data_IF_393331276596
#
_entry.id   IF_393331276596
#
_cell.length_a   1.000
_cell.length_b   1.000
_cell.length_c   1.000
_cell.angle_alpha   90.00
_cell.angle_beta   90.00
_cell.angle_gamma   90.00
#
_symmetry.space_group_name_H-M   'P 1'
#
loop_
_entity.id
_entity.type
_entity.pdbx_description
1 polymer ?
#
# COMPACT_ATOMS: atom_id res chain seq x y z
N UNK A 1 41.10 20.41 45.12
CA UNK A 1 40.05 19.80 45.30
C UNK A 1 38.99 20.92 44.32
N UNK A 2 38.87 22.38 44.29
CA UNK A 2 38.38 22.53 43.68
C UNK A 2 38.56 22.55 41.85
N UNK A 3 39.86 22.05 41.34
CA UNK A 3 39.78 21.15 39.94
C UNK A 3 38.65 20.14 39.58
N UNK A 4 38.75 19.12 40.83
CA UNK A 4 38.43 17.88 40.68
C UNK A 4 36.41 17.97 40.48
N UNK A 5 35.87 19.03 41.77
CA UNK A 5 34.62 19.46 41.79
C UNK A 5 33.94 19.81 40.10
N UNK A 6 34.94 20.94 39.94
CA UNK A 6 34.64 21.68 38.51
C UNK A 6 34.60 20.54 37.09
N UNK A 7 35.57 19.23 37.06
CA UNK A 7 35.59 18.44 36.19
C UNK A 7 34.01 17.61 36.57
N UNK A 8 33.72 17.38 37.66
CA UNK A 8 33.00 16.26 37.73
C UNK A 8 31.52 16.57 37.71
N UNK A 9 31.24 18.58 38.13
CA UNK A 9 30.06 19.34 37.73
C UNK A 9 30.16 18.87 36.31
N UNK A 10 31.33 19.49 35.10
CA UNK A 10 30.65 19.53 33.54
C UNK A 10 30.46 18.60 33.28
N UNK A 11 31.00 17.46 33.54
CA UNK A 11 30.39 16.23 33.32
C UNK A 11 28.79 15.80 33.48
N UNK A 12 28.18 15.83 34.87
CA UNK A 12 27.27 15.94 35.38
C UNK A 12 25.95 16.58 34.05
N UNK A 13 26.42 17.57 34.22
CA UNK A 13 25.90 18.92 32.96
C UNK A 13 25.91 18.44 31.45
N UNK A 14 26.88 17.65 31.46
CA UNK A 14 26.95 17.11 29.61
C UNK A 14 26.07 16.16 29.67
N UNK A 15 26.16 14.91 30.56
CA UNK A 15 24.85 14.04 30.93
C UNK A 15 23.31 14.34 30.83
N UNK A 16 23.12 15.49 31.92
CA UNK A 16 22.00 16.20 32.04
C UNK A 16 21.54 16.64 30.71
N UNK A 17 22.67 17.27 30.11
CA UNK A 17 22.30 17.96 28.84
C UNK A 17 21.76 16.59 27.54
N UNK A 18 22.50 15.53 27.33
CA UNK A 18 22.59 14.11 26.49
C UNK A 18 20.76 13.93 26.68
N UNK A 19 20.11 13.57 28.18
CA UNK A 19 19.51 12.73 28.45
C UNK A 19 18.07 13.82 28.27
N UNK A 20 18.33 15.65 28.47
CA UNK A 20 17.08 15.91 28.01
C UNK A 20 17.55 16.13 26.71
N UNK A 21 18.58 16.17 26.08
CA UNK A 21 17.79 16.24 24.21
C UNK A 21 17.18 14.69 24.20
N UNK A 22 17.75 13.58 24.28
CA UNK A 22 17.01 12.16 24.52
C UNK A 22 15.26 12.29 24.65
N UNK A 23 15.00 12.68 25.87
CA UNK A 23 13.85 13.05 26.26
C UNK A 23 12.90 14.10 25.21
N UNK A 24 13.62 14.84 24.69
CA UNK A 24 12.68 16.18 23.63
C UNK A 24 12.99 15.29 22.34
N UNK A 25 13.63 14.83 21.85
CA UNK A 25 14.03 13.82 20.49
C UNK A 25 12.74 12.58 21.01
N UNK A 26 12.47 11.83 22.17
CA UNK A 26 11.41 11.09 21.93
C UNK A 26 9.94 12.06 22.38
N UNK A 27 10.22 12.96 22.81
CA UNK A 27 8.73 13.82 22.37
C UNK A 27 8.09 14.11 21.46
N UNK A 28 9.34 14.23 21.07
CA UNK A 28 8.99 14.93 19.26
C UNK A 28 8.95 13.84 18.34
N UNK A 29 9.47 12.78 18.55
CA UNK A 29 9.24 11.64 17.65
C UNK A 29 7.92 10.87 18.29
N UNK A 30 7.42 10.94 19.48
CA UNK A 30 5.90 10.90 19.22
C UNK A 30 5.01 11.80 19.36
N UNK A 31 5.14 12.96 19.38
CA UNK A 31 4.38 14.09 18.98
C UNK A 31 4.58 13.74 17.12
N UNK A 32 5.16 13.96 16.39
CA UNK A 32 4.85 13.33 15.06
C UNK A 32 4.30 11.95 14.69
N UNK A 33 4.79 11.04 16.35
CA UNK A 33 3.84 9.51 15.79
C UNK A 33 2.21 9.71 15.78
N UNK A 34 1.49 10.60 17.08
CA UNK A 34 0.84 11.31 16.56
C UNK A 34 -0.12 12.20 15.83
N UNK A 35 0.77 12.27 14.90
CA UNK A 35 0.36 13.44 13.89
C UNK A 35 0.12 12.88 12.81
N UNK A 36 0.97 11.83 12.06
CA UNK A 36 0.32 10.96 11.13
C UNK A 36 -0.45 9.86 11.22
N UNK A 37 -0.43 9.20 12.77
CA UNK A 37 -1.84 8.37 12.75
C UNK A 37 -3.04 9.06 12.85
N UNK A 38 -4.22 8.24 11.63
CA UNK A 38 -5.30 9.58 11.56
C UNK A 38 -6.74 8.71 11.41
N UNK A 39 -6.55 7.72 11.87
CA UNK A 39 -7.30 6.27 12.39
C UNK A 39 -7.30 4.88 12.44
N UNK A 40 -7.96 3.92 13.34
CA UNK A 40 -7.78 2.51 12.98
C UNK A 40 -9.38 1.86 12.70
N UNK A 41 -8.84 0.75 12.45
CA UNK A 41 -9.89 -0.06 12.35
C UNK A 41 -9.43 -1.42 12.48
N UNK A 42 -9.65 -1.69 13.68
CA UNK A 42 -9.60 -3.27 14.69
C UNK A 42 -8.18 -3.06 14.85
N UNK A 43 -7.43 -4.40 14.42
CA UNK A 43 -6.26 -4.34 13.83
C UNK A 43 -5.30 -3.20 12.90
N UNK A 44 -5.97 -2.97 12.08
CA UNK A 44 -5.84 -1.70 11.00
C UNK A 44 -5.02 -0.52 11.25
N UNK A 45 -3.82 -0.03 11.80
CA UNK A 45 -3.93 1.46 12.03
C UNK A 45 -3.93 2.11 10.77
N UNK A 46 -4.14 3.54 10.25
CA UNK A 46 -4.42 4.53 9.27
C UNK A 46 -3.43 5.38 9.55
N UNK A 47 -2.71 5.93 8.43
CA UNK A 47 -1.99 6.43 8.59
C UNK A 47 -1.57 7.69 7.06
N UNK A 48 -1.28 8.77 7.42
CA UNK A 48 -1.03 9.74 6.23
C UNK A 48 0.21 10.65 5.97
N UNK A 49 1.18 10.31 6.03
CA UNK A 49 2.85 10.69 6.37
C UNK A 49 3.22 12.23 4.63
N UNK A 50 3.19 13.37 5.15
CA UNK A 50 3.70 13.83 4.22
C UNK A 50 4.84 13.94 3.50
N UNK A 51 5.74 13.11 4.24
CA UNK A 51 7.15 12.64 3.40
C UNK A 51 7.24 11.26 2.37
N UNK A 52 6.76 10.44 2.80
CA UNK A 52 5.99 9.45 2.52
C UNK A 52 5.43 9.79 1.05
N UNK A 53 4.07 10.83 1.57
CA UNK A 53 3.11 11.08 0.06
C UNK A 53 4.25 12.29 -1.06
N UNK A 54 4.81 12.69 -0.36
CA UNK A 54 5.90 13.64 -1.55
C UNK A 54 6.62 12.61 -2.14
N UNK A 55 7.43 11.82 -1.50
CA UNK A 55 7.87 10.81 -2.01
C UNK A 55 7.36 9.91 -3.07
N UNK A 56 6.40 9.80 -2.95
CA UNK A 56 5.56 8.83 -3.98
C UNK A 56 5.20 9.53 -4.84
N UNK A 57 5.00 10.69 -4.82
CA UNK A 57 3.99 12.08 -5.89
C UNK A 57 5.26 11.95 -6.66
N UNK A 58 6.36 12.69 -6.25
CA UNK A 58 7.51 12.63 -7.34
C UNK A 58 8.07 11.60 -8.04
N UNK A 59 7.53 10.38 -7.56
CA UNK A 59 7.62 8.97 -8.32
C UNK A 59 6.27 8.83 -9.30
N UNK A 60 5.44 9.19 -9.02
CA UNK A 60 4.35 9.43 -9.95
C UNK A 60 4.95 10.63 -10.81
N UNK A 61 4.78 11.28 -10.65
CA UNK A 61 4.99 12.54 -11.87
C UNK A 61 5.98 11.78 -12.73
N UNK A 62 7.35 11.43 -12.18
CA UNK A 62 8.62 10.49 -13.06
C UNK A 62 7.91 9.52 -14.04
N UNK A 63 7.28 9.05 -13.51
CA UNK A 63 6.28 7.88 -14.13
C UNK A 63 5.08 8.03 -15.02
N UNK A 64 4.71 9.01 -15.25
CA UNK A 64 3.67 9.57 -15.87
C UNK A 64 3.15 10.69 -16.33
N UNK A 65 4.07 10.81 -17.32
CA UNK A 65 3.66 12.07 -18.58
C UNK A 65 2.24 12.86 -18.38
N UNK A 66 1.26 12.43 -18.27
CA UNK A 66 0.09 13.17 -17.76
C UNK A 66 -0.41 13.87 -17.27
N UNK A 67 0.58 13.26 -15.92
CA UNK A 67 0.02 13.66 -14.24
C UNK A 67 1.26 14.76 -14.50
N UNK A 68 2.49 14.77 -14.59
CA UNK A 68 3.64 16.07 -14.21
C UNK A 68 3.05 16.95 -15.35
N UNK A 69 2.55 17.01 -16.24
CA UNK A 69 1.77 17.65 -17.10
C UNK A 69 0.85 18.33 -16.75
N UNK A 70 -0.26 18.12 -15.75
CA UNK A 70 -1.25 18.44 -15.14
C UNK A 70 -1.38 19.08 -13.73
N UNK A 71 0.15 18.94 -13.52
CA UNK A 71 0.97 19.20 -12.14
C UNK A 71 1.38 20.78 -12.72
N UNK A 72 2.26 20.41 -14.18
CA UNK A 72 2.66 21.88 -14.66
C UNK A 72 1.95 22.70 -14.46
N UNK A 73 0.79 22.38 -15.38
CA UNK A 73 -0.54 23.21 -15.65
C UNK A 73 -0.62 23.74 -14.81
N UNK A 74 -0.89 23.20 -13.09
CA UNK A 74 -1.98 23.80 -12.19
C UNK A 74 -1.46 25.43 -11.73
N UNK A 75 -2.45 25.72 -11.02
CA UNK A 75 -1.97 27.46 -10.40
C UNK A 75 -1.64 26.78 -9.09
N UNK A 76 -1.62 25.43 -8.67
CA UNK A 76 -1.15 25.18 -6.99
C UNK A 76 0.42 25.50 -6.66
N UNK A 77 1.16 25.79 -7.68
CA UNK A 77 2.61 26.41 -7.68
C UNK A 77 3.21 27.25 -8.30
N UNK A 78 4.04 28.22 -7.91
CA UNK A 78 4.86 29.04 -8.63
C UNK A 78 5.86 28.39 -9.55
N UNK A 79 6.08 29.58 -10.46
CA UNK A 79 6.85 28.36 -11.81
C UNK A 79 8.52 28.34 -10.59
N UNK A 80 8.78 29.53 -9.60
CA UNK A 80 9.90 29.26 -9.32
C UNK A 80 10.32 28.18 -8.46
N UNK A 81 9.04 27.66 -7.26
CA UNK A 81 8.62 26.17 -6.53
C UNK A 81 9.02 25.21 -7.88
N UNK A 82 8.47 25.42 -9.08
CA UNK A 82 7.86 24.07 -9.51
C UNK A 82 9.54 23.57 -10.19
N UNK A 83 10.04 24.79 -10.51
CA UNK A 83 11.41 24.37 -10.48
C UNK A 83 12.77 23.16 -9.63
N UNK A 84 12.22 23.21 -8.36
CA UNK A 84 12.61 22.47 -7.40
C UNK A 84 11.79 20.77 -7.90
N UNK A 85 10.72 21.19 -8.31
CA UNK A 85 10.04 19.44 -8.11
C UNK A 85 10.53 19.24 -9.67
N UNK A 86 11.09 20.01 -10.54
CA UNK A 86 11.42 19.22 -12.15
C UNK A 86 12.55 18.45 -11.88
N UNK A 87 13.48 19.34 -10.90
CA UNK A 87 14.91 18.66 -10.97
C UNK A 87 14.90 17.75 -9.86
N UNK A 88 14.00 17.28 -9.19
CA UNK A 88 13.68 16.56 -8.50
C UNK A 88 13.30 15.23 -9.24
N UNK A 89 12.16 15.26 -9.54
CA UNK A 89 11.22 14.36 -10.66
C UNK A 89 12.02 14.00 -11.96
N UNK A 90 13.29 14.73 -12.76
CA UNK A 90 13.94 14.16 -13.28
C UNK A 90 15.22 13.12 -12.57
N UNK A 91 15.37 13.26 -11.35
CA UNK A 91 16.89 12.44 -10.88
C UNK A 91 15.44 11.29 -10.86
N UNK A 92 14.49 10.75 -10.29
CA UNK A 92 13.25 10.01 -9.67
C UNK A 92 12.99 9.53 -11.37
N UNK A 93 13.20 10.15 -12.75
CA UNK A 93 12.78 9.46 -13.96
C UNK A 93 13.94 8.57 -13.94
N UNK A 94 15.21 9.27 -14.16
CA UNK A 94 16.64 8.39 -14.51
C UNK A 94 16.82 7.37 -13.83
N UNK A 95 16.79 7.46 -11.70
CA UNK A 95 16.96 6.66 -11.31
C UNK A 95 16.13 5.42 -11.00
N UNK A 96 14.58 5.64 -11.17
CA UNK A 96 13.35 5.12 -10.82
C UNK A 96 13.05 4.65 -12.23
N UNK A 97 12.01 5.37 -12.99
CA UNK A 97 10.88 5.18 -13.56
C UNK A 97 11.35 4.93 -14.72
N UNK A 98 12.62 5.28 -15.63
CA UNK A 98 12.62 4.91 -16.97
C UNK A 98 13.43 3.29 -16.28
N UNK A 99 13.57 3.02 -15.59
CA UNK A 99 14.48 1.47 -15.00
C UNK A 99 13.66 0.44 -14.61
N UNK A 100 12.04 1.05 -13.89
CA UNK A 100 10.88 0.58 -14.18
C UNK A 100 11.01 -0.23 -12.54
N UNK A 101 11.53 0.31 -11.76
CA UNK A 101 11.89 0.06 -10.44
C UNK A 101 10.48 0.05 -9.44
N UNK A 102 10.61 -1.13 -8.74
CA UNK A 102 9.60 -0.89 -7.47
C UNK A 102 10.15 -0.26 -6.30
N UNK A 103 8.79 0.14 -5.67
CA UNK A 103 8.63 1.24 -4.61
C UNK A 103 9.16 0.27 -3.50
N UNK A 104 9.51 -0.87 -3.15
CA UNK A 104 9.33 -2.04 -2.11
C UNK A 104 10.06 -3.04 -2.55
N UNK A 105 10.31 -3.50 -3.73
CA UNK A 105 10.64 -4.79 -4.27
C UNK A 105 11.56 -4.94 -5.02
N UNK A 106 12.73 -3.61 -4.62
CA UNK A 106 14.08 -3.41 -5.31
C UNK A 106 15.32 -2.88 -4.73
N UNK A 107 16.04 -3.24 -5.24
CA UNK A 107 17.72 -2.91 -4.53
C UNK A 107 18.01 -1.44 -5.04
N UNK A 108 17.23 -0.67 -5.31
CA UNK A 108 17.49 0.79 -5.17
C UNK A 108 17.26 1.76 -4.66
N UNK A 109 17.81 2.82 -4.97
CA UNK A 109 17.54 4.57 -4.03
C UNK A 109 16.11 4.93 -3.65
N UNK A 110 15.26 4.63 -4.38
CA UNK A 110 13.74 4.90 -4.57
C UNK A 110 13.24 4.11 -3.56
N UNK A 111 13.25 2.37 -3.64
CA UNK A 111 12.82 1.29 -2.83
C UNK A 111 13.47 1.32 -1.11
N UNK A 112 14.68 1.71 -1.21
CA UNK A 112 15.66 2.35 -0.06
C UNK A 112 14.51 3.34 1.07
N UNK A 113 14.63 4.09 0.14
CA UNK A 113 13.80 5.34 0.50
C UNK A 113 12.27 5.38 1.05
N UNK A 114 11.77 4.65 0.51
CA UNK A 114 10.38 4.44 0.53
C UNK A 114 10.20 3.38 1.94
N UNK A 115 11.53 2.47 2.32
CA UNK A 115 11.76 1.51 3.47
C UNK A 115 11.61 2.76 4.54
N UNK A 116 13.00 3.40 4.16
CA UNK A 116 13.13 4.54 5.65
C UNK A 116 11.88 5.00 5.96
N UNK A 117 11.16 6.04 4.55
CA UNK A 117 9.59 6.65 5.01
C UNK A 117 8.75 5.80 6.07
N UNK A 118 8.12 4.18 5.30
CA UNK A 118 7.63 3.54 5.80
C UNK A 118 8.17 3.12 7.36
N UNK A 119 9.33 3.01 7.70
CA UNK A 119 9.84 2.84 9.24
C UNK A 119 10.21 4.15 9.91
N UNK A 120 9.43 5.54 8.95
CA UNK A 120 9.65 6.31 9.70
C UNK A 120 11.48 6.83 10.75
N UNK A 121 12.35 6.31 9.11
CA UNK A 121 13.76 6.29 10.07
C UNK A 121 13.75 7.63 9.64
N UNK A 122 14.61 8.61 10.28
CA UNK A 122 15.03 9.99 10.01
C UNK A 122 15.60 9.92 8.90
N UNK A 123 15.66 10.59 7.81
CA UNK A 123 16.68 11.29 6.56
C UNK A 123 17.70 11.71 7.42
N UNK A 124 18.88 11.06 7.19
CA UNK A 124 20.06 11.66 7.46
C UNK A 124 21.18 12.00 6.28
N UNK A 125 21.06 13.30 5.65
CA UNK A 125 21.05 13.87 4.27
C UNK A 125 22.53 13.77 4.48
N UNK A 126 23.11 13.70 6.13
CA UNK A 126 24.33 13.73 5.69
C UNK A 126 25.50 12.23 6.00
N UNK A 127 24.99 11.23 6.07
CA UNK A 127 25.39 10.05 5.53
C UNK A 127 24.79 9.63 4.49
N UNK A 128 23.53 9.75 4.23
CA UNK A 128 23.10 9.45 2.79
C UNK A 128 23.95 9.89 1.72
N UNK A 129 24.57 8.90 0.99
CA UNK A 129 25.00 9.14 -0.71
C UNK A 129 24.11 9.65 -1.52
N UNK A 130 22.67 8.72 -1.37
CA UNK A 130 22.27 9.21 -2.73
C UNK A 130 20.86 10.07 -2.66
N UNK A 131 21.17 11.06 -4.08
CA UNK A 131 20.49 11.61 -4.44
C UNK A 131 18.93 12.20 -4.33
N UNK A 132 18.23 10.86 -3.93
CA UNK A 132 16.76 11.10 -4.05
C UNK A 132 16.54 11.54 -2.33
N UNK A 133 17.43 10.97 -1.00
CA UNK A 133 16.75 11.62 0.04
C UNK A 133 16.83 13.30 -0.33
N UNK A 134 18.29 13.78 -0.98
CA UNK A 134 18.52 15.26 -0.80
C UNK A 134 17.38 16.09 -1.39
N UNK A 135 16.74 15.52 -2.47
CA UNK A 135 15.51 16.40 -3.10
C UNK A 135 14.31 15.93 -1.91
N UNK A 136 14.36 14.71 -1.49
CA UNK A 136 12.84 14.94 -0.97
C UNK A 136 13.15 15.92 0.48
N UNK A 137 14.08 16.04 1.06
CA UNK A 137 14.76 17.17 1.99
C UNK A 137 14.18 18.51 1.96
N UNK A 138 14.76 18.66 0.41
CA UNK A 138 15.04 19.97 -0.11
C UNK A 138 13.24 20.56 -0.66
N UNK A 139 12.47 19.62 -1.35
CA UNK A 139 11.28 19.38 -2.04
C UNK A 139 10.03 19.79 -0.53
N UNK A 140 10.47 19.29 0.46
CA UNK A 140 9.81 19.26 1.46
C UNK A 140 8.84 20.71 2.21
N UNK A 141 9.71 21.56 2.62
CA UNK A 141 9.06 22.65 2.64
C UNK A 141 8.44 23.33 1.67
N UNK A 142 8.53 22.81 0.53
CA UNK A 142 7.61 23.43 -0.72
C UNK A 142 6.60 22.75 -0.92
N UNK A 143 6.66 21.63 -0.74
CA UNK A 143 5.34 20.55 -0.75
C UNK A 143 4.87 20.92 0.47
N UNK A 144 5.17 20.65 1.67
CA UNK A 144 4.43 21.31 2.98
C UNK A 144 3.31 22.65 2.51
N UNK A 145 4.21 23.46 2.05
CA UNK A 145 3.37 24.86 1.93
C UNK A 145 2.11 25.34 1.10
N UNK A 146 2.29 23.94 0.08
CA UNK A 146 2.18 24.52 -0.96
C UNK A 146 1.01 23.21 -1.66
N UNK A 147 0.79 21.95 -1.01
CA UNK A 147 0.20 20.91 -1.84
C UNK A 147 -0.20 20.14 -0.75
N UNK A 148 0.65 19.46 0.36
CA UNK A 148 0.23 18.90 1.79
C UNK A 148 -1.18 19.45 2.31
N UNK A 149 -1.79 20.25 2.49
CA UNK A 149 -3.04 20.28 3.44
C UNK A 149 -4.10 19.75 2.07
N UNK A 150 -3.96 20.07 0.55
CA UNK A 150 -5.03 19.50 -0.33
C UNK A 150 -4.90 18.06 -0.51
N UNK A 151 -3.49 17.09 -0.37
CA UNK A 151 -3.03 15.56 -0.75
C UNK A 151 -3.66 15.20 0.91
N UNK A 152 -3.53 15.88 2.18
CA UNK A 152 -3.81 15.61 3.65
C UNK A 152 -5.43 15.55 3.10
N UNK A 153 -5.67 16.93 2.62
CA UNK A 153 -7.67 16.30 2.78
C UNK A 153 -8.17 15.69 2.03
N UNK A 154 -7.75 15.48 1.12
CA UNK A 154 -7.89 13.88 -0.09
C UNK A 154 -7.90 12.65 0.63
N UNK A 155 -6.54 12.59 1.21
CA UNK A 155 -6.64 11.11 2.07
C UNK A 155 -7.59 11.08 3.51
N UNK A 156 -7.74 12.00 4.09
CA UNK A 156 -8.97 12.34 5.10
C UNK A 156 -10.60 12.25 4.47
N UNK A 157 -10.68 12.55 3.54
CA UNK A 157 -11.51 12.54 3.16
C UNK A 157 -11.80 11.34 2.09
N UNK A 158 -11.17 10.56 1.71
CA UNK A 158 -11.49 8.95 1.52
C UNK A 158 -11.42 8.04 2.35
N UNK A 159 -10.24 8.02 3.53
CA UNK A 159 -10.46 7.55 4.72
C UNK A 159 -11.38 7.56 5.65
N UNK A 160 -12.31 8.55 5.54
CA UNK A 160 -13.61 9.07 6.43
C UNK A 160 -14.99 8.43 5.51
N UNK A 161 -14.87 8.26 4.33
CA UNK A 161 -15.47 7.51 3.26
C UNK A 161 -15.41 5.89 3.12
N UNK A 162 -14.28 5.47 3.80
CA UNK A 162 -14.29 4.42 4.47
C UNK A 162 -14.06 3.69 5.30
N UNK A 163 -14.19 5.13 6.37
CA UNK A 163 -14.54 4.52 7.66
C UNK A 163 -16.06 4.18 7.50
N UNK A 164 -17.18 4.72 7.33
CA UNK A 164 -18.39 4.34 7.48
C UNK A 164 -18.90 3.18 6.81
N UNK A 165 -17.97 2.80 5.78
CA UNK A 165 -18.27 1.51 5.01
C UNK A 165 -17.58 0.54 6.23
N UNK A 166 -16.37 0.69 6.60
CA UNK A 166 -15.63 -0.43 7.28
C UNK A 166 -16.35 -0.44 8.88
N UNK A 167 -17.27 0.53 9.33
CA UNK A 167 -17.91 0.22 10.65
C UNK A 167 -19.40 -0.72 10.84
N UNK A 168 -19.63 -0.36 9.05
CA UNK A 168 -20.70 -1.35 8.67
C UNK A 168 -20.92 -2.62 8.25
N UNK A 169 -19.56 -2.66 7.76
CA UNK A 169 -19.57 -4.39 6.84
C UNK A 169 -18.11 -4.84 6.98
N UNK A 170 -17.26 -4.15 7.47
CA UNK A 170 -16.57 -4.81 7.76
C UNK A 170 -15.79 -5.60 8.50
N UNK A 171 -16.67 -5.98 9.34
CA UNK A 171 -16.86 -7.11 10.41
C UNK A 171 -17.38 -8.45 9.69
N UNK A 172 -18.09 -8.52 8.91
CA UNK A 172 -18.54 -9.23 8.04
C UNK A 172 -17.86 -9.81 6.69
N UNK A 173 -17.23 -8.75 6.12
CA UNK A 173 -16.60 -8.88 5.34
C UNK A 173 -14.82 -9.18 5.59
N UNK A 174 -14.44 -9.33 6.88
CA UNK A 174 -13.67 -9.85 7.39
C UNK A 174 -13.91 -11.41 7.93
N UNK A 175 -14.90 -11.99 8.13
CA UNK A 175 -15.57 -13.14 8.84
C UNK A 175 -15.28 -14.12 7.90
N UNK A 176 -15.67 -13.53 6.03
CA UNK A 176 -15.92 -14.06 5.38
C UNK A 176 -15.17 -14.78 4.61
N UNK A 177 -14.12 -13.69 4.48
CA UNK A 177 -12.70 -13.67 3.50
C UNK A 177 -11.65 -14.73 4.76
N UNK A 178 -11.91 -14.20 5.96
CA UNK A 178 -11.23 -15.14 6.79
C UNK A 178 -11.64 -16.91 7.26
N UNK A 179 -12.81 -17.43 7.08
CA UNK A 179 -13.28 -18.29 6.95
C UNK A 179 -12.64 -19.11 5.45
N UNK A 180 -13.19 -18.26 4.12
CA UNK A 180 -12.77 -18.61 2.84
C UNK A 180 -11.40 -18.80 2.94
N UNK A 181 -10.06 -18.02 3.21
CA UNK A 181 -9.20 -18.74 3.01
C UNK A 181 -8.54 -19.26 4.64
N UNK A 182 -9.58 -19.46 5.20
CA UNK A 182 -8.84 -20.63 6.40
C UNK A 182 -7.63 -19.79 7.13
N UNK A 183 -7.79 -18.92 7.06
CA UNK A 183 -6.64 -17.78 8.55
C UNK A 183 -7.05 -16.06 8.60
N UNK A 184 -6.82 -15.54 9.47
CA UNK A 184 -6.85 -14.64 9.45
C UNK A 184 -6.03 -13.39 8.57
N UNK A 185 -7.04 -12.13 8.41
CA UNK A 185 -6.51 -11.52 7.50
C UNK A 185 -5.34 -10.84 7.84
N UNK A 186 -4.91 -10.63 9.56
CA UNK A 186 -4.11 -9.70 10.39
C UNK A 186 -4.13 -10.38 11.69
N UNK A 187 -2.85 -10.96 11.81
CA UNK A 187 -2.53 -11.34 13.22
C UNK A 187 -2.21 -10.27 14.11
N UNK A 188 -1.54 -9.44 13.43
CA UNK A 188 -0.58 -8.49 14.81
C UNK A 188 -1.56 -6.98 13.82
N UNK A 189 -0.47 -5.84 14.38
CA UNK A 189 -0.90 -4.44 13.58
C UNK A 189 -0.34 -4.24 12.52
N UNK A 190 -1.23 -4.24 11.63
CA UNK A 190 -0.96 -3.98 10.08
C UNK A 190 -1.30 -2.31 9.95
N UNK A 191 -0.44 -1.57 9.15
CA UNK A 191 -0.35 -0.36 9.02
C UNK A 191 -0.99 0.12 7.53
N UNK A 192 -1.72 1.01 7.21
CA UNK A 192 -2.67 1.56 5.96
C UNK A 192 -1.62 2.78 5.64
N UNK A 193 -0.50 3.00 5.19
CA UNK A 193 -0.17 4.37 4.33
C UNK A 193 -1.09 4.77 3.49
N UNK A 194 -1.98 5.93 3.77
CA UNK A 194 -2.74 6.55 2.67
C UNK A 194 -2.04 7.54 2.28
N UNK A 195 -2.17 7.80 0.76
CA UNK A 195 -1.03 8.71 -0.33
C UNK A 195 -1.87 9.03 -1.46
N UNK A 196 -1.72 10.37 -1.73
CA UNK A 196 -2.82 11.44 -2.74
C UNK A 196 -1.97 10.60 -4.03
N UNK A 197 -0.62 10.35 -4.49
CA UNK A 197 -0.63 9.09 -5.44
C UNK A 197 0.55 8.23 -4.67
N UNK A 198 0.19 7.12 -5.45
CA UNK A 198 0.85 5.95 -4.94
C UNK A 198 2.28 6.15 -5.95
N UNK A 199 2.65 6.62 -6.60
CA UNK A 199 4.25 5.85 -7.26
C UNK A 199 3.99 4.59 -7.92
N UNK A 200 3.05 3.74 -7.98
CA UNK A 200 2.94 2.64 -9.02
C UNK A 200 1.62 2.44 -10.10
N UNK A 201 1.65 2.43 -10.88
CA UNK A 201 0.14 1.89 -12.03
C UNK A 201 -0.93 1.12 -11.10
N UNK A 202 -0.49 0.31 -10.34
CA UNK A 202 -1.47 -0.64 -9.75
C UNK A 202 -2.27 0.13 -8.82
N UNK A 203 -1.87 1.42 -8.21
CA UNK A 203 -2.90 2.37 -7.05
C UNK A 203 -2.58 1.44 -5.85
N UNK A 204 -2.08 0.50 -5.56
CA UNK A 204 -2.07 0.18 -4.16
C UNK A 204 -0.78 -1.00 -4.07
N UNK A 205 0.06 -1.09 -2.86
CA UNK A 205 0.77 -2.19 -2.90
C UNK A 205 0.62 -2.71 -1.77
N UNK A 206 0.89 -4.18 -0.97
CA UNK A 206 0.91 -4.52 0.12
C UNK A 206 2.41 -5.22 0.41
N UNK A 207 2.90 -4.95 1.67
CA UNK A 207 3.88 -5.81 2.23
C UNK A 207 3.66 -6.82 3.79
N UNK A 208 3.72 -8.34 2.86
CA UNK A 208 3.06 -9.23 4.42
C UNK A 208 4.41 -9.26 5.23
N UNK A 209 5.65 -9.13 4.92
CA UNK A 209 6.88 -9.07 5.49
C UNK A 209 7.25 -7.88 6.45
N UNK A 210 6.50 -6.82 5.98
CA UNK A 210 6.90 -5.40 7.03
C UNK A 210 5.09 -5.08 7.63
N UNK A 211 3.86 -5.59 6.83
CA UNK A 211 2.39 -5.72 7.53
C UNK A 211 2.47 -3.98 7.48
N UNK A 212 2.49 -3.67 6.02
CA UNK A 212 2.39 -2.63 5.99
C UNK A 212 1.41 -2.15 3.89
N UNK A 213 1.07 -1.63 3.75
CA UNK A 213 0.34 -1.23 3.06
C UNK A 213 0.61 0.22 2.08
N UNK A 214 0.75 0.49 0.95
CA UNK A 214 0.87 1.84 0.88
C UNK A 214 -0.93 1.51 -0.62
N UNK A 215 -1.72 3.00 -0.31
CA UNK A 215 -2.79 2.47 -0.72
C UNK A 215 -3.24 4.47 -1.41
N UNK A 216 -3.59 4.19 -2.92
CA UNK A 216 -3.96 5.89 -2.72
C UNK A 216 -5.04 6.39 -2.78
N UNK A 217 -5.55 7.92 -2.48
CA UNK A 217 -6.76 8.60 -2.32
C UNK A 217 -7.14 9.21 -3.17
N UNK A 218 -6.22 9.37 -4.57
CA UNK A 218 -6.99 10.40 -5.43
C UNK A 218 -7.31 9.47 -6.77
N UNK A 219 -7.27 8.56 -7.18
CA UNK A 219 -7.83 7.52 -8.45
C UNK A 219 -9.43 7.03 -7.94
N UNK A 220 -10.06 7.55 -9.10
CA UNK A 220 -11.75 7.20 -9.30
C UNK A 220 -11.79 5.58 -8.76
N UNK A 221 -10.94 5.17 -9.37
CA UNK A 221 -11.20 3.32 -9.45
C UNK A 221 -10.88 3.15 -7.49
N UNK A 222 -10.09 3.48 -6.98
CA UNK A 222 -10.24 3.76 -5.61
C UNK A 222 -11.07 3.83 -4.57
N UNK A 223 -12.16 4.66 -5.43
CA UNK A 223 -13.01 5.35 -4.06
C UNK A 223 -14.48 4.84 -4.24
N UNK A 224 -15.25 5.57 -3.21
CA UNK A 224 -16.39 4.92 -2.84
C UNK A 224 -16.53 3.45 -2.29
N UNK A 225 -17.38 2.55 -2.86
CA UNK A 225 -17.14 0.95 -2.93
C UNK A 225 -16.19 0.48 -3.20
N UNK A 226 -15.29 0.50 -4.22
CA UNK A 226 -14.24 0.36 -4.72
C UNK A 226 -13.11 0.48 -3.80
N UNK A 227 -13.41 1.86 -2.75
CA UNK A 227 -12.20 2.21 -1.76
C UNK A 227 -12.47 0.35 -0.48
N UNK A 228 -13.50 0.22 -0.46
CA UNK A 228 -13.53 -0.94 0.94
C UNK A 228 -13.12 -2.39 -0.26
N UNK A 229 -13.92 -2.76 -1.69
CA UNK A 229 -13.24 -3.86 -2.30
C UNK A 229 -11.64 -3.83 -1.84
N UNK A 230 -11.24 -2.60 -2.61
CA UNK A 230 -9.68 -2.47 -2.78
C UNK A 230 -8.55 -2.53 -1.62
N UNK A 231 -9.64 -2.28 -0.45
CA UNK A 231 -8.69 -2.33 1.10
C UNK A 231 -8.29 -3.76 1.62
N UNK A 232 -9.70 -4.08 1.43
CA UNK A 232 -10.19 -6.10 1.66
C UNK A 232 -9.14 -6.70 1.06
N UNK A 233 -8.91 -6.05 -0.71
CA UNK A 233 -7.98 -7.18 -1.24
C UNK A 233 -6.81 -6.73 -0.99
N UNK A 234 -6.08 -5.62 -0.38
CA UNK A 234 -4.75 -5.41 0.02
C UNK A 234 -4.13 -5.79 1.19
N UNK A 235 -5.25 -5.87 2.50
CA UNK A 235 -5.32 -6.70 3.23
C UNK A 235 -4.94 -8.28 3.23
N UNK A 236 -5.89 -9.13 2.40
CA UNK A 236 -5.71 -10.42 1.89
C UNK A 236 -4.26 -10.59 1.34
N UNK A 237 -3.61 -9.88 1.14
CA UNK A 237 -2.39 -10.26 0.75
C UNK A 237 -1.25 -10.66 1.86
N UNK A 238 -1.67 -10.00 2.94
CA UNK A 238 -0.56 -10.59 4.77
C UNK A 238 -0.32 -11.70 4.67
N UNK A 239 -1.73 -12.07 5.01
CA UNK A 239 -1.66 -13.81 4.83
C UNK A 239 -2.34 -14.37 4.05
N UNK A 240 -3.66 -13.95 3.23
CA UNK A 240 -4.21 -15.01 2.73
C UNK A 240 -4.10 -15.70 1.46
N UNK A 241 -3.39 -14.99 0.76
CA UNK A 241 -2.45 -15.19 -0.80
C UNK A 241 -1.26 -14.52 -0.31
N UNK A 242 -0.34 -14.69 0.29
CA UNK A 242 1.29 -14.61 1.07
C UNK A 242 1.54 -15.79 -0.02
N UNK A 243 2.79 -15.94 -0.27
CA UNK A 243 3.83 -17.04 -0.93
C UNK A 243 3.90 -18.31 -0.31
N UNK A 244 3.39 -18.28 1.01
CA UNK A 244 3.01 -19.62 1.67
C UNK A 244 1.87 -19.61 2.18
N UNK A 245 1.28 -19.41 1.66
CA UNK A 245 -0.47 -19.44 1.70
C UNK A 245 -0.75 -21.11 1.34
N UNK A 246 -2.24 -21.03 1.87
CA UNK A 246 -2.88 -22.68 1.32
C UNK A 246 -2.72 -22.69 0.24
N UNK A 247 -3.60 -21.23 0.16
CA UNK A 247 -3.93 -21.04 -1.90
C UNK A 247 -3.16 -21.52 -2.59
N UNK A 248 -2.18 -20.41 -2.32
CA UNK A 248 -0.47 -20.83 -3.51
C UNK A 248 -0.07 -22.20 -3.26
N UNK A 249 0.06 -22.74 -2.26
CA UNK A 249 0.72 -23.81 -2.18
C UNK A 249 -0.17 -25.27 -2.82
N UNK A 250 -1.71 -25.06 -3.12
CA UNK A 250 -2.34 -25.66 -3.59
C UNK A 250 -2.76 -25.56 -4.88
N UNK A 251 -2.72 -24.26 -5.33
CA UNK A 251 -2.35 -24.06 -6.78
C UNK A 251 -0.87 -24.64 -7.40
N UNK A 252 0.36 -24.40 -6.58
CA UNK A 252 1.70 -25.00 -6.56
C UNK A 252 0.78 -26.58 -7.30
N UNK A 253 0.76 -27.54 -5.97
CA UNK A 253 0.61 -29.32 -6.19
C UNK A 253 -0.39 -29.23 -6.89
N UNK A 254 -1.20 -28.92 -7.18
CA UNK A 254 -1.96 -29.41 -8.43
C UNK A 254 -1.76 -28.95 -9.33
N UNK A 255 -1.23 -27.96 -10.17
CA UNK A 255 -1.06 -27.37 -11.47
C UNK A 255 0.30 -28.33 -11.80
N UNK A 256 1.50 -28.68 -10.66
CA UNK A 256 2.63 -29.37 -10.66
C UNK A 256 1.82 -30.88 -11.32
N UNK A 257 0.78 -31.71 -11.29
CA UNK A 257 0.70 -33.11 -11.58
C UNK A 257 0.09 -32.45 -12.98
N UNK A 258 0.15 -31.42 -13.86
CA UNK A 258 -0.19 -30.78 -15.02
C UNK A 258 0.60 -30.06 -16.12
N UNK A 259 2.12 -29.63 -15.49
CA UNK A 259 2.67 -28.96 -16.30
C UNK A 259 2.06 -27.62 -16.30
N UNK A 260 1.32 -27.12 -16.03
CA UNK A 260 0.97 -25.64 -15.81
C UNK A 260 1.66 -24.29 -15.00
N UNK A 261 2.42 -24.42 -14.81
CA UNK A 261 3.42 -23.94 -14.69
C UNK A 261 3.33 -22.17 -14.35
N UNK A 262 3.37 -21.90 -16.01
CA UNK A 262 2.98 -20.49 -16.22
C UNK A 262 0.96 -20.19 -15.80
N UNK A 263 0.49 -21.42 -15.45
CA UNK A 263 -1.01 -20.37 -15.40
C UNK A 263 -0.49 -20.48 -13.55
N UNK A 264 0.42 -20.83 -12.81
CA UNK A 264 0.22 -20.92 -11.38
C UNK A 264 0.14 -19.31 -10.73
N UNK A 265 0.33 -18.32 -11.45
CA UNK A 265 -0.16 -17.04 -10.99
C UNK A 265 -1.74 -16.52 -11.03
N UNK A 266 -2.80 -18.05 -11.44
CA UNK A 266 -3.86 -17.94 -11.25
C UNK A 266 -4.82 -17.19 -9.87
N UNK A 267 -3.79 -17.89 -8.91
CA UNK A 267 -4.03 -17.00 -7.29
C UNK A 267 -4.34 -15.50 -7.38
N UNK A 268 -3.83 -14.76 -8.17
CA UNK A 268 -4.16 -13.28 -8.14
C UNK A 268 -5.33 -12.69 -8.44
N UNK A 269 -5.88 -13.45 -9.31
CA UNK A 269 -6.98 -13.63 -10.32
C UNK A 269 -8.38 -14.61 -9.30
N UNK A 270 -7.92 -15.42 -8.88
CA UNK A 270 -9.02 -15.59 -7.89
C UNK A 270 -8.69 -15.28 -6.20
N UNK A 271 -7.86 -14.23 -6.05
CA UNK A 271 -7.80 -13.27 -5.63
C UNK A 271 -9.08 -12.28 -5.50
N UNK A 272 -8.74 -11.80 -6.62
CA UNK A 272 -9.69 -10.39 -6.72
C UNK A 272 -11.08 -11.24 -6.66
N UNK A 273 -11.05 -11.94 -7.21
CA UNK A 273 -12.96 -12.54 -8.26
C UNK A 273 -13.14 -12.77 -6.40
N UNK A 274 -12.31 -13.78 -5.42
CA UNK A 274 -13.20 -13.63 -4.34
C UNK A 274 -13.30 -12.57 -3.35
N UNK A 275 -12.05 -11.30 -2.93
CA UNK A 275 -12.87 -10.12 -2.59
C UNK A 275 -13.77 -9.57 -2.87
N UNK A 276 -14.06 -9.38 -4.61
CA UNK A 276 -15.17 -8.38 -5.15
C UNK A 276 -16.76 -9.62 -5.15
N UNK A 277 -16.83 -10.51 -4.75
CA UNK A 277 -17.76 -11.60 -4.62
C UNK A 277 -18.70 -11.14 -3.35
N UNK A 278 -17.24 -11.39 -2.42
CA UNK A 278 -17.73 -11.07 -0.71
C UNK A 278 -17.84 -10.05 -0.49
N UNK A 279 -17.48 -8.95 -1.11
CA UNK A 279 -17.74 -7.22 -0.69
C UNK A 279 -19.75 -7.17 -1.84
N UNK A 280 -20.28 -7.45 -2.37
CA UNK A 280 -20.48 -7.34 -3.48
C UNK A 280 -22.15 -8.26 -2.35
N UNK A 281 -21.41 -9.38 -2.21
CA UNK A 281 -22.95 -10.22 -1.36
C UNK A 281 -23.16 -8.93 0.09
N UNK A 282 -21.76 -9.06 0.77
CA UNK A 282 -22.20 -8.10 2.01
C UNK A 282 -22.99 -6.32 1.79
N UNK A 283 -22.74 -5.96 0.18
CA UNK A 283 -23.37 -4.33 0.29
C UNK A 283 -24.58 -4.71 -0.72
N UNK A 284 -24.97 -6.25 -0.95
CA UNK A 284 -25.67 -6.39 -2.15
C UNK A 284 -27.49 -5.17 -2.09
N UNK A 285 -27.38 -5.19 -0.65
CA UNK A 285 -29.06 -4.78 0.11
C UNK A 285 -28.73 -2.57 -0.40
N UNK A 286 -27.33 -2.48 -0.25
CA UNK A 286 -27.41 -0.80 -0.43
C UNK A 286 -27.11 -0.91 -1.97
N UNK A 287 -26.19 -1.35 -2.39
CA UNK A 287 -25.60 -1.42 -3.73
C UNK A 287 -26.07 -2.51 -4.85
N UNK A 288 -27.57 -2.90 -5.26
CA UNK A 288 -27.64 -4.00 -5.99
C UNK A 288 -27.08 -3.94 -6.90
N UNK A 289 -26.48 -3.07 -7.69
CA UNK A 289 -25.83 -2.72 -8.92
C UNK A 289 -24.39 -2.83 -8.74
N UNK A 290 -23.32 -3.54 -7.98
CA UNK A 290 -22.11 -3.34 -7.38
C UNK A 290 -21.27 -4.05 -8.63
N UNK A 291 -20.77 -3.27 -9.23
CA UNK A 291 -19.89 -4.74 -10.17
C UNK A 291 -18.51 -4.32 -9.21
N UNK A 292 -18.22 -5.73 -8.89
CA UNK A 292 -16.37 -5.83 -8.34
C UNK A 292 -15.25 -5.30 -9.42
N UNK A 293 -14.07 -4.76 -8.71
CA UNK A 293 -13.53 -4.06 -9.35
C UNK A 293 -12.63 -4.31 -10.75
N UNK A 294 -12.41 -5.86 -10.10
CA UNK A 294 -11.62 -6.84 -11.59
C UNK A 294 -12.76 -6.78 -12.84
N UNK A 295 -13.59 -6.94 -12.93
CA UNK A 295 -14.91 -6.84 -13.45
C UNK A 295 -15.29 -5.51 -14.08
N UNK A 296 -15.09 -4.40 -13.39
CA UNK A 296 -15.48 -3.15 -13.66
C UNK A 296 -14.42 -2.53 -14.38
N UNK A 297 -13.11 -3.16 -13.72
CA UNK A 297 -12.06 -2.57 -14.78
C UNK A 297 -11.15 -3.59 -16.04
N UNK A 298 -12.21 -4.32 -16.35
CA UNK A 298 -11.59 -5.54 -17.34
C UNK A 298 -10.44 -6.40 -16.90
N UNK A 299 -10.19 -6.51 -15.56
CA UNK A 299 -8.96 -7.25 -15.42
C UNK A 299 -8.72 -8.46 -16.00
N UNK A 300 -10.50 -9.30 -16.82
CA UNK A 300 -9.74 -11.11 -16.90
C UNK A 300 -9.86 -11.12 -17.94
N UNK A 301 -9.06 -10.14 -19.36
CA UNK A 301 -8.73 -10.30 -19.91
C UNK A 301 -7.33 -10.89 -20.36
N UNK A 302 -7.04 -11.35 -21.39
CA UNK A 302 -5.52 -11.54 -21.93
C UNK A 302 -4.98 -12.40 -21.52
N UNK A 303 -3.82 -12.14 -20.21
CA UNK A 303 -3.08 -13.08 -19.61
C UNK A 303 -4.04 -13.42 -18.37
N UNK A 304 -5.34 -13.16 -18.04
CA UNK A 304 -5.93 -13.49 -16.60
C UNK A 304 -7.07 -13.45 -17.55
N UNK A 305 -7.53 -14.30 -18.58
CA UNK A 305 -8.63 -14.78 -18.95
C UNK A 305 -9.48 -16.20 -18.41
N UNK A 306 -9.64 -15.58 -16.89
CA UNK A 306 -9.92 -17.24 -15.73
C UNK A 306 -11.44 -16.71 -15.87
N UNK A 307 -12.10 -15.69 -15.83
CA UNK A 307 -13.64 -15.75 -15.47
C UNK A 307 -14.41 -16.66 -15.43
N UNK A 308 -14.58 -17.47 -16.64
CA UNK A 308 -15.72 -18.59 -16.69
C UNK A 308 -14.93 -19.56 -16.39
N UNK A 309 -14.08 -20.03 -16.03
CA UNK A 309 -13.02 -21.11 -15.35
C UNK A 309 -13.46 -20.69 -13.43
N UNK A 310 -13.20 -19.93 -13.33
CA UNK A 310 -13.58 -18.99 -11.95
C UNK A 310 -15.41 -19.15 -11.55
N UNK A 311 -16.29 -18.82 -12.28
CA UNK A 311 -17.31 -18.74 -12.61
C UNK A 311 -17.99 -20.29 -12.52
N UNK A 312 -17.17 -21.27 -13.07
CA UNK A 312 -17.57 -22.94 -13.02
C UNK A 312 -17.18 -23.50 -11.97
N UNK A 313 -15.90 -23.08 -11.28
CA UNK A 313 -15.11 -23.95 -10.52
C UNK A 313 -14.92 -23.46 -9.33
N UNK A 314 -14.72 -22.04 -9.02
CA UNK A 314 -14.46 -21.37 -8.29
C UNK A 314 -15.48 -20.96 -7.26
N UNK A 315 -16.84 -20.18 -7.90
CA UNK A 315 -17.72 -19.27 -6.98
C UNK A 315 -18.42 -20.96 -6.72
N UNK A 316 -18.19 -22.36 -6.99
CA UNK A 316 -19.03 -23.55 -5.92
C UNK A 316 -18.44 -23.69 -5.08
N UNK A 317 -17.25 -23.57 -5.12
CA UNK A 317 -16.35 -22.96 -3.29
C UNK A 317 -16.40 -22.04 -2.54
N UNK A 318 -16.89 -20.67 -3.05
CA UNK A 318 -17.71 -19.63 -2.49
C UNK A 318 -19.32 -19.48 -1.94
N UNK A 319 -19.54 -20.58 -2.62
CA UNK A 319 -20.80 -21.27 -1.99
C UNK A 319 -21.21 -22.10 -1.22
N UNK A 320 -20.11 -22.64 -0.72
CA UNK A 320 -20.07 -24.07 0.37
C UNK A 320 -20.02 -25.23 -0.41
N UNK A 321 -20.29 -24.83 -1.71
CA UNK A 321 -20.57 -26.31 -2.41
C UNK A 321 -19.62 -27.49 -2.31
N UNK A 322 -18.35 -27.42 -2.53
CA UNK A 322 -16.78 -27.60 -2.80
C UNK A 322 -15.82 -27.27 -1.84
N UNK A 323 -15.14 -27.86 -1.52
CA UNK A 323 -13.67 -27.21 -0.47
C UNK A 323 -12.97 -26.49 -1.67
N UNK A 324 -11.69 -26.44 -1.19
CA UNK A 324 -10.88 -25.36 -1.62
C UNK A 324 -10.14 -26.71 -2.66
N UNK A 325 -9.87 -27.46 -2.25
CA UNK A 325 -8.42 -28.59 -2.52
C UNK A 325 -10.03 -28.88 -4.18
N UNK A 326 -10.04 -29.11 -4.46
CA UNK A 326 -11.40 -29.76 -4.93
C UNK A 326 -12.13 -28.32 -6.09
N UNK A 327 -12.22 -27.18 -5.93
CA UNK A 327 -12.14 -26.16 -6.47
C UNK A 327 -10.79 -26.27 -7.56
N UNK A 328 -9.61 -26.19 -6.76
CA UNK A 328 -7.92 -25.63 -7.49
C UNK A 328 -8.01 -27.16 -8.37
N UNK A 329 -8.24 -28.12 -7.81
CA UNK A 329 -8.11 -29.48 -8.53
C UNK A 329 -9.04 -29.64 -9.74
N UNK A 330 -10.01 -29.05 -10.15
CA UNK A 330 -10.96 -28.90 -11.26
C UNK A 330 -10.75 -27.42 -12.01
N UNK A 331 -9.97 -26.75 -11.50
CA UNK A 331 -9.51 -25.47 -12.36
C UNK A 331 -8.16 -25.93 -13.36
N UNK A 332 -7.59 -26.81 -12.35
CA UNK A 332 -5.60 -27.27 -12.72
C UNK A 332 -6.36 -28.38 -14.22
N UNK A 333 -7.15 -29.53 -14.22
CA UNK A 333 -8.15 -29.78 -14.72
C UNK A 333 -8.70 -29.41 -16.07
N UNK A 334 -9.39 -28.58 -15.98
CA UNK A 334 -10.33 -27.93 -17.34
C UNK A 334 -8.73 -27.20 -17.88
N UNK A 335 -7.79 -26.39 -17.16
CA UNK A 335 -6.56 -25.59 -17.54
C UNK A 335 -5.85 -26.68 -18.51
N UNK A 336 -5.60 -27.88 -18.20
CA UNK A 336 -4.62 -28.71 -18.74
C UNK A 336 -5.36 -29.60 -20.34
N UNK A 337 -7.03 -29.62 -20.25
CA UNK A 337 -7.44 -30.01 -20.98
C UNK A 337 -7.80 -29.01 -22.56
N UNK A 338 -7.26 -27.60 -21.92
CA UNK A 338 -7.27 -26.89 -23.14
C UNK A 338 -6.14 -26.62 -23.84
N UNK A 339 -4.69 -26.99 -23.31
CA UNK A 339 -3.69 -26.94 -23.68
C UNK A 339 -3.42 -27.76 -24.84
#
# INVERSE_FOLDING_TARGET
>A
MIKTLLLALALYFTILSVAADDVKQAEAEAEAEAEAEVGSWGKVVFRSDPLLNLHLFLYEMARDENALKEFRDSESISSEDLSYFEKAIEEYRELGAERNIHIVRSDSEVAELTGVLLNRQNIDIEISKDSLYRHVVNVAPIYKRNLWETHSAKNLEWLRGLQVKLDKYGGEISQELEQLFSVNLVDGVHTVNITYKPGLRQGATTSGRSFQTIINSSYPEYSGWFALEMFFHELSHVNSVSRKSRLQKLIGSEFDKYSLEQHKKIWHPIHFYTVGEVVKRAISKEEPKFVAYAKANGLYVGHWDYKVILDRYWMPYLDGLVSMEQAIENIAKELSEKG
#
